data_IF_624879557641
#
_entry.id   IF_624879557641
#
_cell.length_a   1.000
_cell.length_b   1.000
_cell.length_c   1.000
_cell.angle_alpha   90.00
_cell.angle_beta   90.00
_cell.angle_gamma   90.00
#
_symmetry.space_group_name_H-M   'P 1'
#
loop_
_entity.id
_entity.type
_entity.pdbx_description
1 polymer ?
#
# COMPACT_ATOMS: atom_id res chain seq x y z
N UNK A 1 -23.34 -27.18 20.99
CA UNK A 1 -21.76 -27.31 20.51
C UNK A 1 -21.29 -25.70 19.92
N UNK A 2 -20.53 -24.60 20.08
CA UNK A 2 -19.94 -23.86 19.42
C UNK A 2 -18.70 -24.33 18.93
N UNK A 3 -18.37 -24.62 18.16
CA UNK A 3 -17.29 -24.60 17.44
C UNK A 3 -16.55 -23.84 17.24
N UNK A 4 -15.89 -23.53 18.36
CA UNK A 4 -15.05 -22.44 18.57
C UNK A 4 -13.76 -22.72 17.57
N UNK A 5 -13.88 -23.03 16.54
CA UNK A 5 -12.07 -22.73 15.17
C UNK A 5 -11.62 -21.81 15.73
N UNK A 6 -10.73 -21.97 16.67
CA UNK A 6 -9.32 -21.13 16.53
C UNK A 6 -8.69 -20.59 15.22
N UNK A 7 -8.90 -19.90 14.64
CA UNK A 7 -8.00 -19.44 13.49
C UNK A 7 -6.91 -18.78 14.16
N UNK A 8 -5.74 -20.24 13.47
CA UNK A 8 -4.41 -19.97 13.83
C UNK A 8 -3.78 -18.55 12.81
N UNK A 9 -3.46 -17.34 13.76
CA UNK A 9 -3.30 -16.22 13.26
C UNK A 9 -2.07 -16.24 12.58
N UNK A 10 -0.82 -16.85 13.18
CA UNK A 10 0.27 -17.14 12.10
C UNK A 10 0.20 -17.90 11.16
N UNK A 11 -0.57 -19.03 10.41
CA UNK A 11 -0.92 -19.74 9.82
C UNK A 11 -1.92 -18.78 8.83
N UNK A 12 -2.76 -17.88 9.31
CA UNK A 12 -3.97 -16.97 8.23
C UNK A 12 -3.08 -16.13 7.81
N UNK A 13 -1.52 -15.13 8.61
CA UNK A 13 -0.56 -14.19 7.77
C UNK A 13 -0.01 -15.52 6.93
N UNK A 14 0.80 -16.42 6.86
CA UNK A 14 1.54 -16.87 6.10
C UNK A 14 1.20 -16.98 4.87
N UNK A 15 -0.42 -17.30 5.10
CA UNK A 15 -1.28 -17.46 3.35
C UNK A 15 -1.80 -16.28 3.03
N UNK A 16 -1.60 -15.04 3.98
CA UNK A 16 -2.12 -13.94 3.09
C UNK A 16 -0.73 -13.67 2.72
N UNK A 17 0.17 -13.69 3.36
CA UNK A 17 1.89 -13.40 2.44
C UNK A 17 1.74 -13.98 1.47
N UNK A 18 1.68 -15.26 1.30
CA UNK A 18 1.65 -15.95 -0.14
C UNK A 18 0.30 -15.58 -1.13
N UNK A 19 -0.25 -14.78 -0.94
CA UNK A 19 -1.39 -14.35 -1.75
C UNK A 19 -0.35 -13.29 -2.41
N UNK A 20 -0.45 -12.26 -1.28
CA UNK A 20 0.54 -10.96 -2.14
C UNK A 20 1.69 -11.18 -2.60
N UNK A 21 2.12 -12.10 -2.24
CA UNK A 21 3.53 -12.36 -3.09
C UNK A 21 3.37 -13.06 -3.98
N UNK A 22 2.57 -14.20 -4.59
CA UNK A 22 2.33 -14.24 -5.71
C UNK A 22 1.55 -12.87 -6.88
N UNK A 23 1.15 -11.73 -6.26
CA UNK A 23 0.82 -10.66 -6.74
C UNK A 23 1.67 -9.54 -7.32
N UNK A 24 2.75 -9.84 -6.72
CA UNK A 24 3.84 -9.06 -6.83
C UNK A 24 5.17 -9.70 -7.81
N UNK A 25 4.99 -11.25 -7.61
CA UNK A 25 5.45 -11.88 -9.07
C UNK A 25 5.08 -12.00 -10.16
N UNK A 26 3.59 -12.36 -10.70
CA UNK A 26 3.15 -11.94 -11.53
C UNK A 26 1.63 -11.52 -11.49
N UNK A 27 1.55 -9.88 -11.28
CA UNK A 27 0.37 -9.06 -11.49
C UNK A 27 -0.36 -9.62 -12.35
N UNK A 28 -0.08 -9.78 -13.74
CA UNK A 28 -0.86 -9.75 -14.36
C UNK A 28 -2.24 -11.41 -14.19
N UNK A 29 -1.45 -12.46 -13.69
CA UNK A 29 -2.15 -13.68 -13.11
C UNK A 29 -3.47 -13.84 -13.03
N UNK A 30 -4.11 -14.97 -13.25
CA UNK A 30 -5.51 -15.04 -12.71
C UNK A 30 -5.69 -15.12 -11.44
N UNK A 31 -6.26 -14.05 -10.48
CA UNK A 31 -6.72 -13.20 -9.32
C UNK A 31 -8.27 -13.49 -8.97
N UNK A 32 -8.53 -13.91 -8.09
CA UNK A 32 -10.29 -13.43 -8.28
C UNK A 32 -10.89 -11.83 -7.78
N UNK A 33 -9.98 -10.76 -7.94
CA UNK A 33 -9.71 -9.60 -7.75
C UNK A 33 -9.46 -8.75 -9.22
N UNK A 34 -10.24 -7.51 -9.07
CA UNK A 34 -8.93 -7.34 -10.43
C UNK A 34 -8.41 -6.06 -9.76
N UNK A 35 -6.93 -5.83 -11.13
CA UNK A 35 -5.57 -5.13 -10.17
C UNK A 35 -5.46 -4.22 -11.33
N UNK A 36 -4.37 -3.24 -10.47
CA UNK A 36 -3.41 -2.19 -11.47
C UNK A 36 -4.32 -1.29 -12.03
N UNK A 37 -3.91 -0.58 -13.22
CA UNK A 37 -4.38 0.56 -13.54
C UNK A 37 -6.05 0.52 -14.03
N UNK A 38 -6.67 -0.47 -14.38
CA UNK A 38 -8.52 -0.33 -14.54
C UNK A 38 -8.54 -0.64 -13.22
N UNK A 39 -8.48 -1.31 -11.90
CA UNK A 39 -8.98 -1.10 -11.01
C UNK A 39 -8.99 0.41 -10.18
N UNK A 40 -7.94 1.51 -10.25
CA UNK A 40 -7.94 2.20 -9.89
C UNK A 40 -8.47 2.80 -10.80
N UNK A 41 -8.52 3.09 -12.42
CA UNK A 41 -9.79 3.89 -12.66
C UNK A 41 -11.16 3.65 -12.33
N UNK A 42 -11.44 2.61 -12.39
CA UNK A 42 -13.05 1.83 -11.61
C UNK A 42 -12.97 2.57 -10.05
N UNK A 43 -12.29 2.57 -9.20
CA UNK A 43 -12.15 3.46 -7.74
C UNK A 43 -11.86 4.48 -8.49
N UNK A 44 -11.81 5.34 -8.88
CA UNK A 44 -11.87 6.90 -8.78
C UNK A 44 -11.08 7.82 -8.92
N UNK A 45 -9.88 7.21 -8.76
CA UNK A 45 -8.38 7.89 -8.18
C UNK A 45 -8.06 8.73 -10.20
N UNK A 46 -7.49 10.02 -9.69
CA UNK A 46 -7.11 10.90 -10.74
C UNK A 46 -6.46 9.97 -11.59
N UNK A 47 -6.87 10.16 -12.91
CA UNK A 47 -5.59 9.54 -14.03
C UNK A 47 -4.39 10.71 -13.89
N UNK A 48 -4.60 11.78 -13.77
CA UNK A 48 -2.93 12.75 -13.71
C UNK A 48 -2.19 12.40 -12.51
N UNK A 49 -2.45 11.73 -11.56
CA UNK A 49 -1.86 11.49 -10.46
C UNK A 49 -1.19 9.56 -11.03
N UNK A 50 -1.88 9.01 -11.12
CA UNK A 50 -1.50 7.48 -11.50
C UNK A 50 -0.47 7.79 -13.10
N UNK A 51 -1.72 8.16 -13.91
CA UNK A 51 -0.60 8.27 -15.26
C UNK A 51 0.97 8.41 -15.55
N UNK A 52 1.57 9.12 -14.58
CA UNK A 52 2.64 9.05 -14.37
C UNK A 52 3.24 8.51 -13.36
N UNK A 53 2.41 7.50 -12.94
CA UNK A 53 3.45 6.36 -11.58
C UNK A 53 4.04 5.03 -12.63
N UNK A 54 4.95 4.69 -12.11
CA UNK A 54 5.86 3.75 -12.70
C UNK A 54 4.78 2.30 -13.02
N UNK A 55 4.45 1.53 -13.93
CA UNK A 55 3.48 0.29 -13.97
C UNK A 55 4.34 -0.78 -12.64
N UNK A 56 5.36 -0.36 -12.11
CA UNK A 56 5.67 -1.61 -10.96
C UNK A 56 5.06 -1.10 -9.50
N UNK A 57 4.76 0.01 -9.75
CA UNK A 57 3.71 0.86 -8.50
C UNK A 57 2.14 0.81 -8.79
N UNK A 58 2.06 0.32 -9.89
CA UNK A 58 0.66 0.05 -10.12
C UNK A 58 0.00 -1.15 -10.11
N UNK A 59 0.74 -1.67 -11.04
CA UNK A 59 0.32 -3.31 -11.70
C UNK A 59 0.05 -4.49 -10.56
N UNK A 60 0.09 -4.35 -9.34
CA UNK A 60 -0.25 -5.21 -8.07
C UNK A 60 -1.05 -4.41 -7.70
N UNK A 61 -1.58 -2.84 -7.64
CA UNK A 61 -2.35 -2.46 -7.10
C UNK A 61 -3.80 -3.33 -6.37
N UNK A 62 -4.26 -3.69 -5.76
CA UNK A 62 -5.73 -4.48 -5.19
C UNK A 62 -6.60 -3.85 -4.50
N UNK A 63 -6.19 -2.50 -3.89
CA UNK A 63 -7.30 -2.14 -3.03
C UNK A 63 -8.91 -2.70 -3.48
N UNK A 64 -9.75 -2.01 -2.31
CA UNK A 64 -10.84 -2.64 -2.23
C UNK A 64 -11.79 -0.68 -2.41
N UNK A 65 -10.65 0.32 -1.94
CA UNK A 65 -11.64 1.82 -2.24
C UNK A 65 -10.22 2.74 -2.55
N UNK A 66 -10.98 4.20 -2.52
CA UNK A 66 -9.80 4.75 -2.66
C UNK A 66 -9.93 5.88 -1.17
N UNK A 67 -8.77 6.09 -0.57
CA UNK A 67 -9.31 6.70 0.57
C UNK A 67 -8.80 8.33 0.29
N UNK A 68 -8.44 8.04 -0.57
CA UNK A 68 -8.50 10.27 -1.23
C UNK A 68 -9.50 10.75 -1.35
N UNK A 69 -10.90 10.07 -1.60
CA UNK A 69 -11.82 10.50 -1.74
C UNK A 69 -12.86 10.59 -0.51
N UNK A 70 -12.20 10.27 0.94
CA UNK A 70 -12.63 10.44 2.02
C UNK A 70 -12.06 11.99 2.49
N UNK A 71 -10.85 11.85 1.83
CA UNK A 71 -10.49 13.64 2.74
C UNK A 71 -9.30 13.26 1.85
N UNK A 72 -8.74 14.49 0.65
CA UNK A 72 -7.44 14.95 0.35
C UNK A 72 -6.54 15.52 1.32
N UNK A 73 -5.59 14.35 1.48
CA UNK A 73 -4.24 15.17 1.94
C UNK A 73 -3.62 16.56 2.03
N UNK A 74 -3.10 17.32 3.20
CA UNK A 74 -2.63 18.80 2.86
C UNK A 74 -0.94 18.48 2.92
N UNK A 75 -0.65 19.76 2.13
CA UNK A 75 0.64 19.92 2.29
C UNK A 75 1.48 19.65 3.55
N UNK A 76 2.46 18.77 3.58
CA UNK A 76 3.40 18.88 4.96
C UNK A 76 2.91 17.75 6.20
N UNK A 77 1.89 17.27 6.01
CA UNK A 77 1.20 16.11 6.78
C UNK A 77 1.96 14.82 6.42
N UNK A 78 2.33 14.03 7.60
CA UNK A 78 2.97 12.35 7.84
C UNK A 78 1.38 11.55 8.07
N UNK A 79 2.19 10.47 6.85
CA UNK A 79 1.43 9.79 6.47
C UNK A 79 1.46 8.20 6.58
N UNK A 80 0.82 7.44 7.17
CA UNK A 80 1.05 5.96 7.39
C UNK A 80 0.06 5.16 6.50
N UNK A 81 0.39 4.37 5.89
CA UNK A 81 -0.01 3.44 5.06
C UNK A 81 -0.21 1.98 5.18
N UNK A 82 -1.05 1.18 5.98
CA UNK A 82 -0.61 -0.35 6.82
C UNK A 82 -1.47 -0.91 5.92
N UNK A 83 -0.47 -2.11 5.24
CA UNK A 83 -0.63 -3.03 4.33
C UNK A 83 -0.07 -2.02 2.45
N UNK A 84 1.26 -1.69 2.48
CA UNK A 84 0.97 -0.60 1.80
C UNK A 84 1.73 -1.49 0.21
N UNK A 85 1.76 -2.76 0.32
CA UNK A 85 1.88 -3.44 -0.71
C UNK A 85 2.94 -2.86 -1.84
N UNK A 86 2.98 -3.15 -3.41
CA UNK A 86 3.99 -2.53 -3.88
C UNK A 86 3.89 -0.72 -4.11
N UNK A 87 3.25 -0.20 -2.86
CA UNK A 87 3.46 1.22 -2.54
C UNK A 87 2.37 2.29 -3.49
N UNK A 88 1.44 1.89 -4.14
CA UNK A 88 0.57 2.89 -5.04
C UNK A 88 -0.31 3.76 -4.37
N UNK A 89 -0.91 3.63 -3.01
CA UNK A 89 -1.49 4.77 -2.13
C UNK A 89 -0.58 5.33 -1.92
N UNK A 90 1.02 4.53 -1.00
CA UNK A 90 1.89 5.56 -0.70
C UNK A 90 2.23 6.63 -1.80
N UNK A 91 2.76 6.56 -2.91
CA UNK A 91 2.72 7.21 -4.31
C UNK A 91 2.33 8.22 -4.14
N UNK A 92 0.60 7.86 -4.09
CA UNK A 92 -0.48 9.13 -4.65
C UNK A 92 -0.98 10.07 -3.33
N UNK A 93 -0.44 9.58 -1.76
CA UNK A 93 -0.19 10.03 -0.62
C UNK A 93 1.35 11.28 -0.91
N UNK A 94 1.88 10.65 -1.34
CA UNK A 94 3.48 11.65 -1.34
C UNK A 94 3.32 12.70 -1.90
N UNK A 95 2.67 12.81 -3.67
CA UNK A 95 2.53 13.73 -4.62
C UNK A 95 1.69 14.70 -3.56
N UNK A 96 0.58 14.06 -2.99
CA UNK A 96 -0.51 15.07 -2.00
C UNK A 96 0.29 16.25 -1.20
N UNK A 97 0.82 15.09 -0.43
CA UNK A 97 1.76 15.81 0.93
C UNK A 97 2.84 16.88 0.31
N UNK A 98 3.61 16.67 -0.52
CA UNK A 98 4.39 17.22 -1.51
C UNK A 98 6.18 17.18 -0.94
N UNK A 99 6.69 17.74 -0.83
CA UNK A 99 7.98 17.31 0.06
C UNK A 99 8.54 18.15 1.36
N UNK A 100 7.35 18.69 1.86
CA UNK A 100 7.97 19.19 3.57
C UNK A 100 6.73 17.73 4.06
N UNK A 101 5.94 17.16 3.43
CA UNK A 101 5.38 16.01 3.87
C UNK A 101 6.31 14.60 4.11
N UNK A 102 5.88 13.47 4.89
CA UNK A 102 6.21 12.26 4.55
C UNK A 102 5.31 10.86 4.46
N UNK A 103 5.82 10.20 3.39
CA UNK A 103 4.53 8.92 3.70
C UNK A 103 5.67 7.77 4.40
N UNK A 104 5.21 7.04 5.09
CA UNK A 104 5.76 5.35 5.47
C UNK A 104 4.82 4.77 5.19
N UNK A 105 5.04 3.35 4.13
CA UNK A 105 4.47 2.20 3.99
C UNK A 105 4.68 1.42 5.02
N UNK A 106 3.79 0.48 5.59
CA UNK A 106 3.95 -0.65 6.12
C UNK A 106 3.31 -1.93 5.49
N UNK A 107 4.32 -2.66 5.20
CA UNK A 107 4.11 -4.44 4.90
C UNK A 107 4.91 -5.12 5.44
N UNK A 108 3.80 -6.65 5.58
CA UNK A 108 4.89 -7.88 5.79
C UNK A 108 5.20 -8.79 4.88
N UNK A 109 5.21 -8.34 3.78
CA UNK A 109 5.46 -8.85 2.58
C UNK A 109 6.99 -8.27 2.13
N UNK A 110 8.27 -9.70 2.18
CA UNK A 110 9.32 -8.92 1.63
C UNK A 110 9.46 -8.23 -0.12
N UNK A 111 8.57 -9.55 -0.77
CA UNK A 111 8.92 -9.27 -2.01
C UNK A 111 8.13 -7.68 -2.98
N UNK A 112 7.44 -7.91 -1.73
CA UNK A 112 6.45 -6.10 -2.07
C UNK A 112 7.13 -4.65 -1.64
N UNK A 113 7.78 -5.07 0.02
CA UNK A 113 8.92 -4.00 0.56
C UNK A 113 10.05 -3.91 -0.99
N UNK A 114 11.01 -4.87 -1.37
CA UNK A 114 12.11 -4.38 -2.06
C UNK A 114 11.27 -3.74 -3.85
N UNK A 115 10.36 -4.50 -3.94
CA UNK A 115 9.10 -3.97 -5.27
C UNK A 115 8.97 -2.40 -4.91
N UNK A 116 8.42 -1.92 -3.74
CA UNK A 116 7.87 -0.54 -3.29
C UNK A 116 9.45 0.10 -3.09
N UNK A 117 10.44 -0.19 -2.42
CA UNK A 117 11.72 0.41 -2.61
C UNK A 117 12.46 0.70 -3.64
N UNK A 118 12.41 -0.24 -4.70
CA UNK A 118 13.28 -0.42 -6.03
C UNK A 118 12.23 1.30 -6.57
N UNK A 119 11.17 1.28 -6.78
CA UNK A 119 10.16 1.57 -7.24
C UNK A 119 10.64 3.28 -6.98
N UNK A 120 10.03 3.38 -5.43
CA UNK A 120 10.81 4.71 -4.73
C UNK A 120 11.70 5.28 -5.22
N UNK A 121 12.84 4.55 -5.04
CA UNK A 121 14.43 4.96 -5.75
C UNK A 121 14.24 5.00 -7.34
N UNK A 122 13.73 4.23 -8.28
CA UNK A 122 13.91 5.05 -9.84
C UNK A 122 12.81 6.20 -10.13
N UNK A 123 11.95 6.55 -9.18
CA UNK A 123 11.08 7.85 -9.04
C UNK A 123 11.68 9.25 -8.52
N UNK A 124 12.83 8.72 -7.60
CA UNK A 124 13.29 10.13 -6.58
C UNK A 124 12.44 10.24 -5.89
N UNK A 125 11.58 9.61 -5.28
CA UNK A 125 10.34 10.17 -4.22
C UNK A 125 11.30 9.71 -2.70
N UNK A 126 11.68 11.16 -2.37
CA UNK A 126 12.60 11.21 -1.08
C UNK A 126 11.35 11.32 0.23
N UNK A 127 10.12 11.37 -0.13
CA UNK A 127 9.37 11.93 0.71
C UNK A 127 8.53 10.66 1.21
N UNK A 128 9.20 9.17 0.78
CA UNK A 128 8.39 8.29 0.90
C UNK A 128 9.40 6.98 1.60
N UNK A 129 9.17 6.26 2.88
CA UNK A 129 9.93 5.18 3.48
C UNK A 129 8.83 3.95 3.50
N UNK A 130 9.52 2.67 3.24
CA UNK A 130 8.49 1.35 3.43
C UNK A 130 9.54 0.22 3.94
N UNK A 131 8.84 0.36 5.28
CA UNK A 131 9.46 -0.76 7.00
C UNK A 131 8.67 -2.08 6.87
N UNK A 132 9.27 -2.52 7.23
CA UNK A 132 8.65 -3.95 7.31
C UNK A 132 7.83 -4.06 8.71
N UNK A 133 6.96 -4.63 9.05
CA UNK A 133 5.73 -4.65 10.12
C UNK A 133 4.49 -4.98 9.93
N UNK A 134 3.69 -5.37 10.82
CA UNK A 134 2.78 -5.68 11.34
C UNK A 134 1.69 -4.25 11.56
N UNK A 135 0.36 -4.61 11.82
CA UNK A 135 -0.52 -3.99 11.87
C UNK A 135 -0.39 -3.44 13.62
N UNK A 136 -0.53 -5.00 14.32
CA UNK A 136 -0.35 -4.96 15.87
C UNK A 136 1.10 -4.52 16.36
N UNK A 137 1.86 -4.49 15.72
CA UNK A 137 3.21 -3.58 16.31
C UNK A 137 3.74 -3.31 14.99
N UNK A 138 3.51 -1.64 14.93
CA UNK A 138 4.29 -0.81 13.51
C UNK A 138 5.13 -0.15 14.08
N UNK A 139 5.97 -0.52 13.20
CA UNK A 139 7.50 0.22 13.54
C UNK A 139 7.00 2.03 12.97
N UNK A 140 6.44 2.39 14.02
CA UNK A 140 6.40 3.98 14.05
C UNK A 140 6.01 4.30 15.18
N UNK A 141 6.85 5.24 15.38
CA UNK A 141 6.88 6.22 16.86
C UNK A 141 5.53 7.16 17.16
N UNK A 142 4.96 6.63 18.43
CA UNK A 142 3.56 7.00 18.60
C UNK A 142 3.65 8.58 18.57
N UNK A 143 2.13 8.91 17.81
CA UNK A 143 1.79 10.30 17.67
C UNK A 143 2.48 10.71 16.57
N UNK A 144 3.38 10.07 15.37
CA UNK A 144 3.92 10.49 14.55
C UNK A 144 2.99 10.99 13.14
N UNK A 145 2.27 10.23 13.33
CA UNK A 145 1.49 10.23 11.85
C UNK A 145 -0.11 11.13 12.42
N UNK A 146 -0.18 11.94 10.94
CA UNK A 146 -1.78 13.31 11.11
C UNK A 146 -2.39 12.40 10.15
N UNK A 147 -2.21 11.25 9.38
CA UNK A 147 -3.29 10.22 9.29
C UNK A 147 -2.53 9.23 8.58
N UNK A 148 -3.60 8.05 8.84
CA UNK A 148 -3.36 6.65 8.71
C UNK A 148 -4.44 6.39 8.06
N UNK A 149 -3.59 5.35 6.32
CA UNK A 149 -4.67 4.89 5.42
C UNK A 149 -4.20 3.31 5.46
N UNK A 150 -5.27 2.80 5.09
CA UNK A 150 -5.71 1.17 4.96
C UNK A 150 -6.54 0.65 3.51
N UNK A 151 -5.80 0.30 2.62
CA UNK A 151 -6.78 -0.22 1.45
C UNK A 151 -6.83 -1.63 0.95
N UNK A 152 -7.37 -2.54 2.39
CA UNK A 152 -7.73 -3.66 1.85
C UNK A 152 -6.54 -4.62 2.55
#
# INVERSE_FOLDING_TARGET
>A
MSDNTTVDAAALREDVKDKYRAVAVDPGGTFHFHTGRPLAKRLGYDDAVVDPLPDAAVESFAGVGNPFELRTLEAGEKVVDIGSGAGFDCFVAAAQVGPSGQVVGIDMTEEMLAKSRATAKSMGADNVEFREGLIEDMPVEDGWADVVISNG
#
